data_IF_123360812332
#
_entry.id   IF_123360812332
#
_cell.length_a   1.000
_cell.length_b   1.000
_cell.length_c   1.000
_cell.angle_alpha   90.00
_cell.angle_beta   90.00
_cell.angle_gamma   90.00
#
_symmetry.space_group_name_H-M   'P 1'
#
loop_
_entity.id
_entity.type
_entity.pdbx_description
1 polymer ?
#
# COMPACT_ATOMS: atom_id res chain seq x y z
N UNK A 1 -17.27 -15.64 -8.47
CA UNK A 1 -16.30 -15.00 -8.21
C UNK A 1 -15.15 -15.66 -9.68
N UNK A 2 -14.44 -14.26 -9.86
CA UNK A 2 -13.65 -14.48 -10.93
C UNK A 2 -12.39 -14.46 -10.15
N UNK A 3 -11.51 -15.78 -10.30
CA UNK A 3 -10.26 -15.30 -9.75
C UNK A 3 -9.24 -14.51 -10.03
N UNK A 4 -9.56 -14.56 -11.30
CA UNK A 4 -8.38 -13.60 -12.72
C UNK A 4 -8.24 -11.94 -12.42
N UNK A 5 -10.03 -11.82 -11.89
CA UNK A 5 -10.29 -10.28 -11.47
C UNK A 5 -10.06 -9.76 -10.40
N UNK A 6 -9.88 -10.94 -9.08
CA UNK A 6 -9.03 -10.90 -7.92
C UNK A 6 -7.77 -10.11 -7.92
N UNK A 7 -6.97 -11.33 -8.92
CA UNK A 7 -5.74 -11.31 -8.76
C UNK A 7 -5.43 -9.87 -9.48
N UNK A 8 -6.12 -9.94 -10.43
CA UNK A 8 -5.80 -8.46 -10.94
C UNK A 8 -6.19 -6.99 -10.55
N UNK A 9 -7.00 -7.44 -9.53
CA UNK A 9 -7.16 -6.23 -8.27
C UNK A 9 -6.28 -6.02 -7.39
N UNK A 10 -5.43 -7.33 -7.14
CA UNK A 10 -4.62 -7.47 -6.22
C UNK A 10 -3.03 -6.90 -6.68
N UNK A 11 -2.60 -7.24 -7.90
CA UNK A 11 -1.88 -6.82 -8.73
C UNK A 11 -2.04 -4.98 -8.97
N UNK A 12 -2.89 -4.66 -8.98
CA UNK A 12 -3.19 -3.07 -9.36
C UNK A 12 -2.70 -2.36 -7.65
N UNK A 13 -3.47 -3.07 -6.56
CA UNK A 13 -2.85 -2.91 -5.38
C UNK A 13 -1.23 -2.26 -5.15
N UNK A 14 -0.51 -3.30 -5.42
CA UNK A 14 0.56 -3.78 -5.53
C UNK A 14 1.50 -2.48 -6.22
N UNK A 15 0.68 -2.54 -7.48
CA UNK A 15 1.32 -1.32 -8.95
C UNK A 15 0.99 0.42 -7.96
N UNK A 16 0.12 0.28 -7.45
CA UNK A 16 -0.36 1.78 -6.93
C UNK A 16 0.14 1.84 -5.90
N UNK A 17 0.52 0.77 -5.00
CA UNK A 17 1.63 1.38 -3.97
C UNK A 17 3.00 1.65 -4.15
N UNK A 18 3.70 0.95 -5.28
CA UNK A 18 5.40 1.45 -5.72
C UNK A 18 4.85 2.39 -6.32
N UNK A 19 3.70 2.87 -7.22
CA UNK A 19 3.70 4.60 -7.75
C UNK A 19 3.84 5.60 -6.64
N UNK A 20 2.77 5.17 -5.72
CA UNK A 20 2.45 5.88 -4.64
C UNK A 20 4.75 6.54 -4.14
N UNK A 21 5.06 5.01 -3.81
CA UNK A 21 6.33 5.49 -2.92
C UNK A 21 7.31 6.03 -3.93
N UNK A 22 6.83 5.90 -5.28
CA UNK A 22 8.11 6.43 -6.42
C UNK A 22 8.06 7.64 -6.68
N UNK A 23 6.47 8.25 -5.93
CA UNK A 23 6.27 9.75 -6.51
C UNK A 23 6.62 10.23 -5.09
N UNK A 24 6.61 9.81 -4.00
CA UNK A 24 6.68 10.15 -2.97
C UNK A 24 8.25 10.23 -2.77
N UNK A 25 8.97 8.91 -3.36
CA UNK A 25 10.43 9.53 -3.45
C UNK A 25 10.80 10.74 -4.63
N UNK A 26 10.03 10.82 -5.35
CA UNK A 26 10.73 12.01 -6.55
C UNK A 26 10.46 13.37 -5.66
N UNK A 27 9.14 13.59 -4.70
CA UNK A 27 8.97 14.92 -4.15
C UNK A 27 9.41 14.76 -3.08
N UNK A 28 10.64 14.07 -2.50
CA UNK A 28 11.46 14.75 -1.72
C UNK A 28 12.53 15.89 -1.29
N UNK A 29 13.07 16.36 -2.23
CA UNK A 29 13.31 17.34 -2.70
C UNK A 29 13.05 18.38 -2.44
N UNK A 30 11.43 18.60 -2.82
CA UNK A 30 10.47 19.49 -2.79
C UNK A 30 9.61 19.85 -1.83
N UNK A 31 10.11 19.03 -0.72
CA UNK A 31 8.92 18.59 0.48
C UNK A 31 10.10 18.92 1.66
N UNK A 32 11.06 18.63 1.41
CA UNK A 32 12.16 19.13 3.05
C UNK A 32 12.68 20.28 2.43
N UNK A 33 13.31 21.51 2.93
CA UNK A 33 13.57 22.42 3.21
C UNK A 33 14.88 22.80 3.61
N UNK A 34 15.81 23.48 2.97
CA UNK A 34 17.36 24.32 3.78
C UNK A 34 17.18 25.57 4.64
N UNK A 35 17.33 26.25 5.17
CA UNK A 35 17.26 27.14 6.09
C UNK A 35 18.08 28.08 5.08
N UNK A 36 17.33 29.40 4.77
CA UNK A 36 17.47 30.20 3.95
C UNK A 36 18.89 30.94 4.51
N UNK A 37 18.81 31.23 5.60
CA UNK A 37 19.79 31.95 6.22
C UNK A 37 20.43 30.84 7.78
N UNK A 38 20.87 31.65 8.83
CA UNK A 38 21.33 31.46 10.39
C UNK A 38 20.53 32.14 10.83
N UNK A 39 19.37 32.79 10.43
CA UNK A 39 18.45 33.63 11.52
C UNK A 39 17.65 32.28 12.18
N UNK A 40 17.33 32.72 13.23
CA UNK A 40 16.83 31.88 14.13
C UNK A 40 15.34 31.82 13.71
N UNK A 41 14.52 32.42 13.04
CA UNK A 41 13.66 32.74 12.23
C UNK A 41 13.45 31.64 11.20
N UNK A 42 14.81 31.58 10.15
CA UNK A 42 14.48 30.63 9.01
C UNK A 42 14.92 29.38 9.83
N UNK A 43 15.69 29.31 10.54
CA UNK A 43 15.80 27.71 11.53
C UNK A 43 14.85 26.93 12.21
N UNK A 44 13.75 28.31 12.39
CA UNK A 44 12.23 27.46 12.88
C UNK A 44 11.45 27.33 12.18
N UNK A 45 11.29 28.05 10.98
CA UNK A 45 10.75 27.65 10.04
C UNK A 45 11.06 26.48 8.90
N UNK A 46 12.13 26.61 8.99
CA UNK A 46 12.97 24.97 7.90
C UNK A 46 12.50 23.86 9.20
N UNK A 47 13.02 23.76 10.48
CA UNK A 47 12.59 22.98 11.39
C UNK A 47 10.70 22.72 10.94
N UNK A 48 10.05 23.41 11.20
CA UNK A 48 8.97 23.15 11.35
C UNK A 48 8.21 22.69 9.74
N UNK A 49 9.05 23.13 8.68
CA UNK A 49 8.39 22.68 7.66
C UNK A 49 8.79 20.85 7.38
N UNK A 50 10.36 20.64 8.00
CA UNK A 50 10.84 19.57 7.38
C UNK A 50 10.25 18.65 8.77
N UNK A 51 9.63 18.62 9.71
CA UNK A 51 8.77 18.19 10.88
C UNK A 51 7.88 17.71 9.92
N UNK A 52 7.09 18.49 9.39
CA UNK A 52 5.58 18.15 8.87
C UNK A 52 6.12 17.10 7.13
N UNK A 53 6.89 17.35 6.81
CA UNK A 53 7.41 16.30 5.70
C UNK A 53 7.89 15.29 6.14
N UNK A 54 8.07 15.28 7.20
CA UNK A 54 8.56 13.62 7.82
C UNK A 54 7.27 13.05 8.36
N UNK A 55 6.42 14.09 9.11
CA UNK A 55 5.25 13.29 9.04
C UNK A 55 4.25 13.13 7.97
N UNK A 56 4.44 13.91 6.78
CA UNK A 56 3.79 13.77 5.60
C UNK A 56 4.62 12.09 5.11
N UNK A 57 5.64 11.94 5.27
CA UNK A 57 6.14 10.76 4.82
C UNK A 57 6.09 9.50 5.56
N UNK A 58 6.25 9.74 6.76
CA UNK A 58 5.69 8.39 7.78
C UNK A 58 4.32 8.20 7.40
N UNK A 59 2.75 8.81 6.96
CA UNK A 59 2.19 8.87 6.08
C UNK A 59 1.96 7.82 5.34
N UNK A 60 2.71 8.42 4.07
CA UNK A 60 2.88 7.62 3.27
C UNK A 60 3.54 6.27 3.08
N UNK A 61 4.56 6.23 3.96
CA UNK A 61 5.30 4.90 4.18
C UNK A 61 3.84 3.93 4.71
N UNK A 62 3.44 4.32 5.85
CA UNK A 62 2.04 3.43 6.21
C UNK A 62 0.73 3.21 5.35
N UNK A 63 0.83 4.03 4.42
CA UNK A 63 -0.49 3.75 3.54
C UNK A 63 0.47 3.16 1.66
N UNK A 64 1.46 3.03 1.68
CA UNK A 64 2.14 1.91 1.25
C UNK A 64 2.18 0.68 1.44
N UNK A 65 2.31 0.69 2.87
CA UNK A 65 2.11 -0.83 3.47
C UNK A 65 0.84 -1.16 3.29
N UNK A 66 -0.21 -0.29 3.61
CA UNK A 66 -1.64 -0.69 4.03
C UNK A 66 -2.02 -1.40 2.66
N UNK A 67 -1.58 -0.43 1.19
CA UNK A 67 -1.92 -1.11 -0.51
C UNK A 67 -1.36 -2.75 -0.40
N UNK A 68 0.04 -2.47 -0.15
CA UNK A 68 -0.05 -3.53 -0.03
C UNK A 68 -0.14 -5.32 1.16
N UNK A 69 -0.86 -4.84 2.12
CA UNK A 69 -1.21 -5.69 3.11
C UNK A 69 -2.42 -5.86 2.29
N UNK A 70 -3.24 -4.89 1.97
CA UNK A 70 -5.05 -5.49 0.94
C UNK A 70 -4.38 -6.05 -0.04
N UNK A 71 -3.37 -5.90 -0.87
CA UNK A 71 -3.34 -6.99 -1.84
C UNK A 71 -2.80 -8.44 -1.48
N UNK A 72 -2.06 -8.08 -0.58
CA UNK A 72 -1.57 -9.88 0.34
C UNK A 72 -3.35 -10.04 0.78
N UNK A 73 -4.27 -9.84 1.30
CA UNK A 73 -5.47 -10.13 1.58
C UNK A 73 -6.36 -10.08 0.85
N UNK A 74 -6.68 -10.17 -0.65
CA UNK A 74 -7.13 -10.05 -1.28
C UNK A 74 -6.59 -11.27 -2.17
N UNK A 75 -5.29 -11.84 -2.35
CA UNK A 75 -4.74 -13.34 -2.36
C UNK A 75 -5.26 -14.25 -1.34
N UNK A 76 -5.49 -14.15 -0.45
CA UNK A 76 -5.45 -15.18 1.04
C UNK A 76 -6.72 -15.15 0.85
N UNK A 77 -7.59 -14.58 0.71
CA UNK A 77 -9.38 -14.52 0.76
C UNK A 77 -9.50 -15.55 -0.58
N UNK A 78 -8.84 -14.92 -1.57
CA UNK A 78 -9.41 -15.75 -2.83
C UNK A 78 -9.00 -17.63 -2.67
N UNK A 79 -7.33 -17.95 -2.31
CA UNK A 79 -6.97 -19.13 -2.21
C UNK A 79 -7.74 -19.87 -1.30
N UNK A 80 -8.45 -18.90 0.04
CA UNK A 80 -9.16 -19.65 0.72
C UNK A 80 -10.84 -20.42 0.48
N UNK A 81 -11.12 -19.34 -0.15
CA UNK A 81 -12.50 -19.34 -1.46
C UNK A 81 -12.08 -20.48 -2.17
N UNK A 82 -10.95 -20.31 -3.06
CA UNK A 82 -10.70 -21.85 -3.86
C UNK A 82 -10.64 -23.05 -3.22
N UNK A 83 -9.84 -22.96 -2.29
CA UNK A 83 -10.00 -23.80 -0.84
C UNK A 83 -11.12 -24.69 -0.66
N UNK A 84 -11.79 -24.08 -0.33
CA UNK A 84 -13.64 -24.31 0.47
C UNK A 84 -14.29 -24.59 -1.16
N UNK A 85 -14.31 -24.12 -2.38
CA UNK A 85 -14.92 -24.59 -3.63
C UNK A 85 -14.45 -25.68 -3.50
N UNK A 86 -13.03 -26.68 -3.55
CA UNK A 86 -12.74 -27.92 -4.09
C UNK A 86 -12.92 -28.81 -2.71
N UNK A 87 -13.09 -28.55 -1.72
CA UNK A 87 -13.47 -29.25 -0.76
C UNK A 87 -14.73 -29.34 -1.17
N UNK A 88 -15.81 -28.77 -1.40
CA UNK A 88 -17.30 -28.58 -1.61
C UNK A 88 -17.36 -30.07 -2.55
N UNK A 89 -16.70 -29.24 -3.90
CA UNK A 89 -16.83 -30.33 -4.86
C UNK A 89 -16.75 -31.86 -4.78
N UNK A 90 -15.35 -32.07 -3.78
CA UNK A 90 -15.33 -33.29 -3.48
C UNK A 90 -16.49 -34.00 -2.85
N UNK A 91 -17.06 -32.96 -1.77
CA UNK A 91 -18.32 -33.46 -1.17
C UNK A 91 -19.54 -33.75 -1.76
N UNK A 92 -19.84 -33.18 -2.95
CA UNK A 92 -21.04 -33.12 -4.01
C UNK A 92 -20.62 -34.32 -4.87
N UNK A 93 -19.29 -34.59 -4.74
CA UNK A 93 -19.06 -35.44 -6.26
C UNK A 93 -19.10 -37.20 -5.14
N UNK A 94 -18.65 -36.99 -3.64
CA UNK A 94 -19.15 -38.40 -3.05
C UNK A 94 -20.17 -38.60 -2.62
N UNK A 95 -21.65 -37.86 -3.06
CA UNK A 95 -22.98 -37.97 -2.71
C UNK A 95 -23.44 -39.05 -3.46
N UNK A 96 -23.70 -40.36 -2.56
CA UNK A 96 -24.28 -41.12 -3.92
C UNK A 96 -25.62 -40.33 -4.94
N UNK A 97 -26.26 -41.57 -6.15
CA UNK A 97 -27.14 -41.37 -6.78
C UNK A 97 -27.82 -42.11 -6.84
#
# INVERSE_FOLDING_TARGET
MQPEAVLAAAAELDLLAERLAAVATAAGPTTHVLPSGTEEVSLLAAGHFNHAALSHDRAIAQGVLELHHAAATLRAQLAQYLAQDAIRAVGIASIPV
#
